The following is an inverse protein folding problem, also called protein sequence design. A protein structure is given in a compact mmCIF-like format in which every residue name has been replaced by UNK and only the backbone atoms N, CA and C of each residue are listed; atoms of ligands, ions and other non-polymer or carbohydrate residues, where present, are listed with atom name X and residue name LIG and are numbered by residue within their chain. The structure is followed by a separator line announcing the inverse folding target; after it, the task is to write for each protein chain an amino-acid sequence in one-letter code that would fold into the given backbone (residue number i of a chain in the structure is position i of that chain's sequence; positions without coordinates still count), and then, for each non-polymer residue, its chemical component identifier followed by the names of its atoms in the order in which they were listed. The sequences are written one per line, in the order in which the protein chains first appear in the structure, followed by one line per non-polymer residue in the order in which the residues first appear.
data_IF_888494030901
#
_entry.id   IF_888494030901
#
_cell.length_a   1.000
_cell.length_b   1.000
_cell.length_c   1.000
_cell.angle_alpha   90.00
_cell.angle_beta   90.00
_cell.angle_gamma   90.00
#
_symmetry.space_group_name_H-M   'P 1'
#
loop_
_entity.id
_entity.type
_entity.pdbx_description
1 polymer ?
#
# COMPACT_ATOMS: atom_id res chain seq x y z
N UNK A 1 4.19 20.75 31.77
CA UNK A 1 2.63 20.82 32.42
C UNK A 1 1.38 20.45 31.63
N UNK A 2 1.29 21.44 29.99
CA UNK A 2 0.62 22.17 30.03
C UNK A 2 0.23 20.77 28.68
N UNK A 3 0.95 19.52 28.36
CA UNK A 3 0.75 18.41 27.38
C UNK A 3 0.23 17.25 28.03
N UNK A 4 0.57 17.50 29.37
CA UNK A 4 -0.01 16.07 30.42
C UNK A 4 -1.47 16.59 30.46
N UNK A 5 -1.81 18.09 30.60
CA UNK A 5 -3.07 18.28 30.69
C UNK A 5 -3.94 18.24 29.53
N UNK A 6 -3.63 18.36 28.36
CA UNK A 6 -3.91 18.17 27.04
C UNK A 6 -4.56 16.64 26.87
N UNK A 7 -3.46 16.07 27.03
CA UNK A 7 -3.72 14.30 27.39
C UNK A 7 -4.86 14.04 27.92
N UNK A 8 -5.07 14.41 28.69
CA UNK A 8 -5.64 14.24 30.13
C UNK A 8 -7.28 14.34 29.90
N UNK A 9 -7.54 15.47 29.02
CA UNK A 9 -8.59 16.18 28.31
C UNK A 9 -9.29 15.17 27.51
N UNK A 10 -8.51 14.97 26.25
CA UNK A 10 -9.12 14.16 25.47
C UNK A 10 -8.89 12.64 25.70
N UNK A 11 -8.18 12.02 26.69
CA UNK A 11 -8.78 10.92 27.31
C UNK A 11 -10.21 10.67 27.72
N UNK A 12 -10.00 11.74 28.63
CA UNK A 12 -11.16 11.75 29.44
C UNK A 12 -12.70 12.03 28.15
N UNK A 13 -12.64 12.90 27.28
CA UNK A 13 -13.72 13.19 26.38
C UNK A 13 -14.18 12.09 25.83
N UNK A 14 -12.49 11.28 25.47
CA UNK A 14 -12.94 10.38 24.17
C UNK A 14 -13.81 8.70 25.18
N UNK A 15 -13.43 9.12 26.76
CA UNK A 15 -14.35 7.95 27.24
C UNK A 15 -15.39 8.24 27.41
N UNK A 16 -15.87 9.52 27.68
CA UNK A 16 -17.04 10.03 27.85
C UNK A 16 -17.99 9.74 26.10
N UNK A 17 -17.23 10.02 25.43
CA UNK A 17 -17.93 9.64 24.22
C UNK A 17 -18.19 8.31 23.99
N UNK A 18 -17.40 7.28 24.13
CA UNK A 18 -17.40 6.35 24.06
C UNK A 18 -18.74 5.17 25.07
N UNK A 19 -18.63 5.41 26.19
CA UNK A 19 -19.82 5.04 27.25
C UNK A 19 -21.08 5.95 26.79
N UNK A 20 -21.30 7.48 26.19
CA UNK A 20 -22.35 7.60 25.60
C UNK A 20 -23.10 6.74 24.60
N UNK A 21 -21.82 6.32 23.71
CA UNK A 21 -22.15 5.70 22.56
C UNK A 21 -22.31 3.89 22.85
N UNK A 22 -22.18 3.37 23.76
CA UNK A 22 -22.57 2.15 24.63
C UNK A 22 -21.63 1.03 23.85
N UNK A 23 -19.97 1.59 23.59
CA UNK A 23 -19.43 0.82 22.80
C UNK A 23 -19.00 -0.37 23.52
N UNK A 24 -18.76 -1.54 22.93
CA UNK A 24 -18.35 -2.97 23.21
C UNK A 24 -16.90 -2.56 24.27
N UNK A 25 -16.70 -3.42 25.47
CA UNK A 25 -15.47 -3.24 26.62
C UNK A 25 -14.22 -3.36 25.30
N UNK A 26 -14.49 -4.24 24.36
CA UNK A 26 -13.17 -4.67 23.55
C UNK A 26 -12.91 -3.39 22.59
N UNK A 27 -14.00 -2.85 21.90
CA UNK A 27 -13.70 -1.32 21.02
C UNK A 27 -13.30 -0.30 21.74
N UNK A 28 -13.45 -0.04 23.44
CA UNK A 28 -12.99 0.58 24.07
C UNK A 28 -11.57 0.59 24.60
N UNK A 29 -11.30 -1.04 24.83
CA UNK A 29 -10.04 -1.01 24.94
C UNK A 29 -8.81 -1.32 23.90
N UNK A 30 -9.29 -1.26 22.73
CA UNK A 30 -8.37 -0.58 21.59
C UNK A 30 -8.54 0.44 21.24
N UNK A 31 -9.73 1.26 21.33
CA UNK A 31 -9.21 2.71 21.06
C UNK A 31 -8.05 3.56 22.59
N UNK A 32 -8.50 3.02 23.28
CA UNK A 32 -7.67 3.62 24.33
C UNK A 32 -5.69 2.89 24.31
N UNK A 33 -5.87 1.76 23.69
CA UNK A 33 -4.37 1.13 23.84
C UNK A 33 -3.88 2.18 22.47
N UNK A 34 -4.97 2.62 21.22
CA UNK A 34 -4.25 2.95 19.96
C UNK A 34 -3.86 4.79 20.71
N UNK A 35 -4.76 5.40 21.36
CA UNK A 35 -4.60 6.36 21.90
C UNK A 35 -3.41 6.85 22.71
N UNK A 36 -2.73 5.34 23.78
CA UNK A 36 -1.40 5.69 24.17
C UNK A 36 -0.70 5.45 23.73
N UNK A 37 -0.54 4.30 22.47
CA UNK A 37 0.81 4.05 21.32
C UNK A 37 0.63 5.34 20.33
N UNK A 38 -0.01 6.48 19.99
CA UNK A 38 0.03 7.53 19.32
C UNK A 38 0.63 8.55 20.35
N UNK A 39 0.15 8.56 21.52
CA UNK A 39 1.20 9.53 22.34
C UNK A 39 2.31 9.42 22.62
N UNK A 40 2.58 8.20 22.57
CA UNK A 40 3.91 7.40 23.16
C UNK A 40 4.79 7.61 22.25
N UNK A 41 4.29 6.98 20.79
CA UNK A 41 4.96 7.66 19.41
C UNK A 41 5.45 9.01 19.17
N UNK A 42 4.31 9.69 19.21
CA UNK A 42 4.46 11.35 18.79
C UNK A 42 5.05 12.62 20.12
N UNK A 43 5.93 11.90 20.97
CA UNK A 43 6.20 12.25 22.54
C UNK A 43 5.35 13.41 22.82
N UNK A 44 4.13 12.98 22.83
CA UNK A 44 2.54 13.98 23.38
C UNK A 44 2.35 15.36 22.42
N UNK A 45 2.90 15.40 20.86
CA UNK A 45 2.86 15.96 20.53
C UNK A 45 2.43 15.77 18.80
N UNK A 46 1.58 16.32 18.55
CA UNK A 46 1.54 15.84 16.60
C UNK A 46 2.49 16.61 16.07
N UNK A 47 3.90 15.65 16.06
CA UNK A 47 4.71 16.25 15.17
C UNK A 47 4.76 17.77 13.98
N UNK A 48 3.34 17.37 13.13
CA UNK A 48 2.72 18.17 12.23
C UNK A 48 2.46 19.11 12.83
N UNK A 49 1.87 19.57 13.86
CA UNK A 49 1.32 20.67 14.85
C UNK A 49 2.55 21.49 14.67
N UNK A 50 3.56 20.94 15.56
CA UNK A 50 5.22 21.86 15.75
C UNK A 50 5.59 23.00 14.43
N UNK A 51 5.31 21.77 13.24
CA UNK A 51 5.79 22.24 11.85
C UNK A 51 5.05 23.60 11.77
N UNK A 52 3.55 23.51 11.82
CA UNK A 52 2.85 24.03 11.22
C UNK A 52 2.72 26.30 11.37
N UNK A 53 3.25 26.13 12.75
CA UNK A 53 3.99 27.31 13.10
C UNK A 53 4.71 27.95 12.58
N UNK A 54 5.45 27.14 11.82
CA UNK A 54 6.71 28.03 11.30
C UNK A 54 6.18 28.23 9.40
N UNK A 55 6.96 29.06 9.31
CA UNK A 55 7.34 30.13 7.65
C UNK A 55 6.73 28.64 6.75
N UNK A 56 5.85 28.73 6.05
CA UNK A 56 5.65 28.01 4.51
C UNK A 56 6.95 27.23 4.09
N UNK A 57 8.17 28.24 3.93
CA UNK A 57 9.14 27.42 3.01
C UNK A 57 10.20 26.51 3.66
N UNK A 58 10.17 26.99 5.23
CA UNK A 58 10.55 25.97 6.44
C UNK A 58 10.03 24.99 6.26
N UNK A 59 8.56 25.02 6.51
CA UNK A 59 7.21 24.05 6.52
C UNK A 59 7.81 22.72 5.69
N UNK A 60 7.79 23.16 4.30
CA UNK A 60 8.22 22.59 3.14
C UNK A 60 9.01 21.86 2.84
N UNK A 61 10.10 22.67 3.61
CA UNK A 61 11.56 21.80 3.56
C UNK A 61 11.58 20.74 4.33
N UNK A 62 11.22 20.86 5.37
CA UNK A 62 10.89 19.47 6.56
C UNK A 62 10.87 18.48 5.84
N UNK A 63 9.01 19.14 5.20
CA UNK A 63 8.34 17.76 4.72
C UNK A 63 8.75 16.64 3.57
N UNK A 64 9.63 18.14 2.86
CA UNK A 64 10.27 17.09 1.81
C UNK A 64 11.32 16.68 2.01
N UNK A 65 12.46 16.90 2.93
CA UNK A 65 13.48 16.14 3.71
C UNK A 65 13.19 14.93 4.45
N UNK A 66 12.30 15.00 5.11
CA UNK A 66 10.95 13.73 5.98
C UNK A 66 10.41 12.73 4.90
N UNK A 67 9.62 12.98 3.45
CA UNK A 67 9.19 12.31 2.64
C UNK A 67 9.50 11.82 1.39
N UNK A 68 10.86 12.43 0.66
CA UNK A 68 11.49 12.85 -0.59
C UNK A 68 11.89 11.11 -0.82
N UNK A 69 12.82 10.71 0.48
CA UNK A 69 13.39 9.09 0.37
C UNK A 69 12.22 7.94 -0.06
N UNK A 70 11.09 8.52 0.98
CA UNK A 70 10.18 6.84 0.78
C UNK A 70 9.52 7.44 -0.67
N UNK A 71 8.50 8.41 -1.02
CA UNK A 71 8.33 8.46 -2.28
C UNK A 71 9.08 8.19 -3.30
N UNK A 72 10.33 8.22 -3.75
CA UNK A 72 10.84 7.93 -4.41
C UNK A 72 11.11 6.58 -4.66
N UNK A 73 11.14 5.75 -3.65
CA UNK A 73 11.14 4.36 -3.69
C UNK A 73 9.54 3.80 -4.70
N UNK A 74 9.13 4.25 -4.97
CA UNK A 74 7.62 4.33 -5.85
C UNK A 74 8.60 4.33 -7.07
N UNK A 75 8.65 3.39 -7.97
CA UNK A 75 9.33 3.86 -9.46
C UNK A 75 8.26 4.55 -10.51
N UNK A 76 7.30 4.78 -10.23
CA UNK A 76 6.50 5.88 -10.77
C UNK A 76 6.85 7.51 -10.58
N UNK A 77 7.69 7.21 -9.28
CA UNK A 77 7.80 8.69 -8.97
C UNK A 77 9.30 8.93 -9.01
N UNK A 78 10.08 8.05 -9.29
CA UNK A 78 11.62 8.32 -9.48
C UNK A 78 12.13 9.07 -11.01
N UNK A 79 11.02 9.13 -11.62
CA UNK A 79 11.03 10.02 -13.07
C UNK A 79 10.61 11.42 -12.95
N UNK A 80 10.18 11.67 -11.89
CA UNK A 80 9.28 12.74 -11.85
C UNK A 80 10.51 13.98 -11.45
N UNK A 81 9.95 15.50 -11.89
CA UNK A 81 10.39 16.62 -11.67
C UNK A 81 10.39 16.86 -10.12
N UNK A 82 11.52 18.24 -9.71
CA UNK A 82 10.99 18.29 -8.29
C UNK A 82 9.88 19.13 -7.88
N UNK A 83 9.68 19.73 -9.03
CA UNK A 83 8.03 20.26 -8.79
C UNK A 83 6.83 19.73 -8.09
N UNK A 84 6.59 18.28 -9.26
CA UNK A 84 5.49 17.14 -8.73
C UNK A 84 6.23 16.52 -7.38
N UNK A 85 7.36 16.11 -7.45
CA UNK A 85 7.62 15.46 -6.15
C UNK A 85 7.57 16.89 -4.57
N UNK A 86 7.50 18.02 -4.66
CA UNK A 86 6.80 18.75 -3.60
C UNK A 86 5.42 18.87 -3.33
N UNK A 87 4.90 18.90 -4.62
CA UNK A 87 3.32 18.79 -4.56
C UNK A 87 3.09 17.65 -3.82
N UNK A 88 3.90 16.53 -3.94
CA UNK A 88 3.57 14.91 -3.12
C UNK A 88 3.54 15.49 -1.73
N UNK A 89 4.93 16.07 -1.32
CA UNK A 89 5.13 15.91 -0.11
C UNK A 89 4.59 16.82 0.43
N UNK A 90 4.14 17.92 0.23
CA UNK A 90 2.54 18.64 0.77
C UNK A 90 1.86 18.42 1.05
N UNK A 91 1.00 16.97 0.04
CA UNK A 91 -0.07 16.58 0.80
C UNK A 91 -0.01 15.01 1.30
N UNK A 92 1.38 14.82 1.72
CA UNK A 92 1.53 13.70 2.41
C UNK A 92 1.57 14.10 3.77
N UNK A 93 0.59 13.21 4.30
CA UNK A 93 -0.11 13.01 5.99
C UNK A 93 0.77 12.02 7.09
N UNK A 94 0.83 12.50 8.26
CA UNK A 94 1.65 11.36 8.91
C UNK A 94 0.53 10.12 9.17
N UNK A 95 0.85 9.03 9.53
CA UNK A 95 -0.20 7.83 10.02
C UNK A 95 0.05 7.25 11.12
N UNK A 96 0.12 6.42 12.45
CA UNK A 96 0.22 5.72 12.99
C UNK A 96 -0.53 4.78 13.21
N UNK A 97 -0.12 3.44 13.39
CA UNK A 97 -0.88 2.46 13.28
C UNK A 97 -0.95 1.39 14.99
N UNK A 98 -1.62 0.65 15.25
CA UNK A 98 -1.21 -0.16 16.58
C UNK A 98 -1.03 -1.32 15.96
N UNK A 99 -0.09 -2.02 16.99
CA UNK A 99 0.16 -3.60 16.77
C UNK A 99 -1.15 -3.99 16.47
N UNK A 100 -1.06 -5.33 15.44
CA UNK A 100 -2.44 -6.20 15.03
C UNK A 100 -3.36 -5.37 14.25
N UNK A 101 -3.19 -4.25 14.22
CA UNK A 101 -4.46 -3.43 13.20
C UNK A 101 -4.51 -4.10 12.07
N UNK A 102 -5.69 -4.13 11.23
CA UNK A 102 -5.42 -4.35 10.00
C UNK A 102 -6.39 -2.79 9.54
N UNK A 103 -5.28 -2.26 8.53
CA UNK A 103 -5.02 -1.10 8.04
C UNK A 103 -6.55 -1.18 6.80
N UNK A 104 -5.96 -2.57 5.92
CA UNK A 104 -7.03 -2.60 5.13
C UNK A 104 -7.16 -3.71 4.72
N UNK A 105 -8.16 -4.47 4.06
CA UNK A 105 -8.79 -5.71 3.93
C UNK A 105 -8.55 -5.97 2.18
N UNK A 106 -7.95 -7.23 1.88
CA UNK A 106 -8.58 -7.20 0.15
C UNK A 106 -9.56 -7.09 0.29
N UNK A 107 -10.14 -6.82 -1.18
CA UNK A 107 -11.18 -6.10 -1.50
C UNK A 107 -11.77 -5.09 -0.84
N UNK A 108 -11.10 -4.46 -0.02
CA UNK A 108 -11.56 -3.45 0.13
C UNK A 108 -11.10 -1.74 -0.40
N UNK A 109 -12.05 -0.67 -1.17
CA UNK A 109 -11.46 0.23 -1.40
C UNK A 109 -10.31 1.14 -1.25
N UNK A 110 -8.99 1.26 -1.96
CA UNK A 110 -8.23 1.62 -1.34
C UNK A 110 -7.93 2.76 -1.60
N UNK A 111 -8.12 3.93 -0.51
CA UNK A 111 -8.51 5.03 -0.56
C UNK A 111 -6.76 6.35 -0.15
N UNK A 112 -5.51 5.31 0.12
CA UNK A 112 -4.65 6.43 0.08
C UNK A 112 -3.29 5.34 -0.17
N UNK A 113 -1.99 5.77 -0.78
CA UNK A 113 -0.96 5.00 -0.92
C UNK A 113 -0.04 5.10 0.18
N UNK A 114 0.26 4.09 1.44
CA UNK A 114 0.59 4.58 2.57
C UNK A 114 2.26 3.90 2.45
N UNK A 115 2.96 4.83 2.84
CA UNK A 115 4.74 4.79 3.22
C UNK A 115 4.92 4.34 4.71
N UNK A 116 5.60 3.17 4.53
CA UNK A 116 6.00 2.82 6.13
C UNK A 116 7.50 3.65 6.46
N UNK A 117 7.54 4.05 7.47
CA UNK A 117 8.49 4.92 8.31
C UNK A 117 9.04 4.06 8.91
N UNK A 118 8.31 3.88 9.76
CA UNK A 118 8.93 2.42 11.11
C UNK A 118 8.23 1.68 11.33
N UNK A 119 8.28 0.37 11.92
CA UNK A 119 7.55 -0.75 12.13
C UNK A 119 6.93 -1.44 11.18
N UNK A 120 6.66 -3.03 11.03
CA UNK A 120 6.35 -3.89 9.78
C UNK A 120 5.11 -3.89 9.99
N UNK A 121 4.96 -4.10 8.55
CA UNK A 121 3.81 -4.48 7.99
C UNK A 121 3.34 -6.51 7.19
N UNK A 122 2.19 -6.90 7.59
CA UNK A 122 2.54 -8.12 6.78
C UNK A 122 1.38 -8.10 6.25
N UNK A 123 1.51 -8.37 4.57
CA UNK A 123 0.72 -8.49 3.42
C UNK A 123 -0.06 -10.41 3.66
N UNK A 124 -1.19 -10.26 3.44
CA UNK A 124 -1.74 -11.67 3.42
C UNK A 124 -2.42 -11.45 1.99
N UNK A 125 -2.17 -12.09 0.69
CA UNK A 125 -2.89 -12.34 -0.52
C UNK A 125 -3.44 -13.40 -0.69
N UNK A 126 -5.11 -13.83 -0.55
CA UNK A 126 -5.78 -15.19 -1.08
C UNK A 126 -5.09 -14.93 -2.67
N UNK A 127 -4.64 -16.70 -2.74
CA UNK A 127 -4.96 -16.93 -4.07
C UNK A 127 -5.70 -18.10 -4.52
N UNK A 128 -5.85 -18.54 -5.67
CA UNK A 128 -6.91 -19.43 -5.93
C UNK A 128 -6.65 -20.72 -5.48
N UNK A 129 -7.42 -21.72 -5.19
CA UNK A 129 -7.77 -22.70 -4.02
C UNK A 129 -7.18 -22.70 -2.26
N UNK A 130 -7.45 -22.09 -2.17
CA UNK A 130 -6.80 -21.41 -0.87
C UNK A 130 -5.52 -21.49 -0.27
N UNK A 131 -5.07 -20.61 -1.19
CA UNK A 131 -3.07 -20.82 -0.97
C UNK A 131 -3.30 -19.58 -0.72
N UNK A 132 -2.72 -18.79 0.69
CA UNK A 132 -1.98 -17.66 0.84
C UNK A 132 -0.94 -17.14 1.06
N UNK A 133 -0.47 -16.28 0.36
CA UNK A 133 0.51 -15.14 -0.10
C UNK A 133 0.74 -14.77 1.42
N UNK A 134 2.21 -14.25 1.48
CA UNK A 134 2.28 -13.75 2.66
C UNK A 134 3.74 -13.14 2.80
N UNK A 135 3.83 -11.74 2.79
CA UNK A 135 5.10 -10.67 2.81
C UNK A 135 4.71 -10.00 3.88
N UNK A 136 6.13 -9.45 4.09
CA UNK A 136 6.34 -8.92 5.36
C UNK A 136 6.94 -7.22 4.41
N UNK A 137 6.49 -6.06 5.16
CA UNK A 137 6.95 -4.91 4.14
C UNK A 137 7.56 -4.39 5.22
N UNK A 138 9.00 -3.72 5.33
CA UNK A 138 9.54 -3.36 6.07
C UNK A 138 9.68 -1.38 5.64
N UNK A 139 10.40 -1.01 6.95
CA UNK A 139 10.71 0.48 6.61
C UNK A 139 11.07 1.02 5.20
N UNK A 140 10.47 1.45 4.73
CA UNK A 140 10.50 2.13 3.15
C UNK A 140 9.87 1.51 2.34
N UNK A 141 9.18 0.09 2.70
CA UNK A 141 7.97 -0.30 1.95
C UNK A 141 7.03 0.60 1.56
N UNK A 142 5.80 0.54 0.57
CA UNK A 142 4.63 0.75 0.51
C UNK A 142 3.67 0.32 0.28
N UNK A 143 2.32 0.67 0.51
CA UNK A 143 1.06 -0.10 -0.27
C UNK A 143 0.12 0.49 -0.50
N UNK A 144 -0.54 0.47 -1.10
CA UNK A 144 -2.00 1.20 -1.75
C UNK A 144 -1.51 0.92 -3.36
N UNK A 145 -0.39 0.21 -3.96
CA UNK A 145 -0.04 0.84 -5.33
C UNK A 145 -1.05 0.44 -6.73
N UNK A 146 -2.41 0.24 -6.27
CA UNK A 146 -3.69 -0.21 -7.03
C UNK A 146 -3.99 1.12 -7.52
N UNK A 147 -3.46 2.00 -6.55
CA UNK A 147 -4.40 4.04 -6.73
C UNK A 147 -3.25 4.40 -7.92
N UNK A 148 -2.00 3.70 -8.06
CA UNK A 148 -0.82 4.24 -9.29
C UNK A 148 -1.51 4.15 -10.55
N UNK A 149 -2.24 2.78 -10.74
CA UNK A 149 -2.66 2.60 -11.98
C UNK A 149 -4.19 3.29 -12.27
N UNK A 150 -4.71 3.34 -11.32
CA UNK A 150 -6.59 4.05 -11.04
C UNK A 150 -6.30 5.43 -11.58
N UNK A 151 -5.70 6.52 -11.03
CA UNK A 151 -5.49 7.82 -10.93
C UNK A 151 -4.81 8.11 -12.67
N UNK A 152 -3.83 7.07 -13.27
CA UNK A 152 -3.89 7.35 -14.61
C UNK A 152 -4.74 6.74 -15.71
N UNK A 153 -5.87 6.47 -15.38
CA UNK A 153 -7.05 5.67 -15.84
C UNK A 153 -7.78 7.00 -16.78
N UNK A 154 -7.49 6.82 -18.32
CA UNK A 154 -8.50 7.80 -18.77
C UNK A 154 -9.63 7.20 -19.54
N UNK A 155 -11.03 7.43 -19.94
CA UNK A 155 -11.59 8.65 -18.87
C UNK A 155 -11.09 7.85 -17.54
N UNK A 156 -11.65 9.50 -16.18
CA UNK A 156 -11.73 8.84 -14.96
C UNK A 156 -12.94 8.01 -14.74
N UNK A 157 -12.24 6.87 -13.61
CA UNK A 157 -13.35 5.85 -12.79
C UNK A 157 -13.21 6.47 -11.99
N UNK A 158 -14.37 7.28 -11.10
CA UNK A 158 -14.86 7.39 -9.47
C UNK A 158 -14.62 6.13 -8.69
N UNK A 159 -15.14 4.94 -9.25
CA UNK A 159 -14.80 3.83 -7.83
C UNK A 159 -13.61 3.61 -7.98
N UNK A 160 -13.12 3.63 -6.27
CA UNK A 160 -11.85 3.58 -6.21
C UNK A 160 -11.80 1.67 -6.45
N UNK A 161 -10.05 1.62 -6.36
CA UNK A 161 -9.86 0.21 -6.92
C UNK A 161 -10.06 -0.70 -5.72
N UNK A 162 -9.96 -1.96 -5.66
CA UNK A 162 -9.96 -2.49 -4.31
C UNK A 162 -8.69 -3.20 -3.97
N UNK A 163 -8.25 -3.01 -2.59
CA UNK A 163 -7.34 -3.77 -2.48
C UNK A 163 -6.70 -5.02 -2.96
N UNK A 164 -5.95 -5.44 -3.37
CA UNK A 164 -5.35 -7.00 -3.49
C UNK A 164 -4.95 -7.75 -2.67
N UNK A 165 -4.37 -6.91 -1.57
CA UNK A 165 -4.21 -8.06 -0.43
C UNK A 165 -4.82 -7.32 1.03
N UNK A 166 -4.51 -7.94 2.27
CA UNK A 166 -4.19 -7.54 3.65
C UNK A 166 -3.91 -7.05 4.33
N UNK A 167 -3.11 -6.13 4.30
CA UNK A 167 -1.92 -5.26 5.25
C UNK A 167 -2.38 -5.27 6.63
N UNK A 168 -1.69 -6.05 7.73
CA UNK A 168 -1.85 -6.03 8.81
C UNK A 168 -0.46 -5.61 9.86
N UNK A 169 -0.79 -4.81 10.75
CA UNK A 169 0.78 -4.23 11.71
C UNK A 169 0.93 -5.33 12.27
N UNK A 170 1.77 -5.81 12.12
CA UNK A 170 2.97 -6.86 12.88
C UNK A 170 4.05 -5.88 14.04
N UNK A 171 3.80 -4.97 14.54
CA UNK A 171 4.23 -3.88 15.72
C UNK A 171 3.74 -2.87 15.03
N UNK A 172 3.67 -1.83 16.24
CA UNK A 172 2.72 -0.28 15.95
C UNK A 172 4.09 0.42 14.72
N UNK A 173 3.23 0.69 13.94
CA UNK A 173 3.80 1.56 12.57
C UNK A 173 3.76 3.14 12.44
N UNK A 174 4.75 3.58 11.92
CA UNK A 174 4.59 4.92 11.81
C UNK A 174 4.66 4.66 9.83
N UNK A 175 3.86 5.87 9.68
CA UNK A 175 3.81 6.03 8.26
C UNK A 175 3.25 7.00 7.79
N UNK A 176 3.51 7.39 6.26
CA UNK A 176 3.04 8.48 5.94
C UNK A 176 2.04 7.74 4.61
N UNK A 177 0.90 8.55 4.70
CA UNK A 177 -0.24 8.39 3.64
C UNK A 177 -0.28 9.91 2.73
N UNK A 178 -0.56 9.40 1.58
CA UNK A 178 -1.23 9.92 -0.17
C UNK A 178 -2.35 9.54 -0.10
N UNK A 179 -3.49 10.21 0.05
CA UNK A 179 -5.34 10.34 -0.31
C UNK A 179 -5.22 9.97 -1.63
N UNK A 180 -6.37 9.30 -2.47
CA UNK A 180 -6.23 9.42 -3.58
C UNK A 180 -7.10 10.59 -4.24
N UNK A 181 -7.53 11.27 -3.72
CA UNK A 181 -7.75 12.36 -4.40
C UNK A 181 -6.81 13.07 -4.36
N UNK A 182 -5.85 13.18 -3.64
CA UNK A 182 -4.33 14.26 -4.14
C UNK A 182 -3.73 13.74 -4.86
N UNK A 183 -3.44 12.02 -5.02
CA UNK A 183 -3.04 11.67 -6.12
C UNK A 183 -3.80 11.96 -7.43
N UNK A 184 -5.09 11.72 -7.46
CA UNK A 184 -5.29 12.32 -8.80
C UNK A 184 -4.92 13.56 -9.29
N UNK A 185 -5.68 15.08 -8.31
CA UNK A 185 -5.44 15.92 -8.34
C UNK A 185 -4.22 16.17 -9.17
N UNK A 186 -2.99 15.85 -8.78
CA UNK A 186 -1.48 15.68 -8.53
C UNK A 186 -1.36 14.99 -10.35
N UNK A 187 -1.62 13.98 -10.21
CA UNK A 187 -1.54 12.92 -11.73
C UNK A 187 -2.58 14.09 -13.23
N UNK A 188 -3.34 14.83 -12.82
CA UNK A 188 -4.43 15.82 -13.40
C UNK A 188 -4.06 17.17 -13.77
N UNK A 189 -3.34 17.44 -12.92
CA UNK A 189 -2.65 19.03 -12.72
C UNK A 189 -1.76 19.00 -13.98
N UNK A 190 -0.88 17.99 -13.53
CA UNK A 190 0.33 17.35 -14.13
C UNK A 190 0.49 16.58 -15.55
N UNK A 191 -0.20 16.58 -16.04
CA UNK A 191 -1.12 15.43 -17.21
C UNK A 191 0.18 15.67 -18.09
N UNK A 192 0.67 16.49 -18.00
CA UNK A 192 1.52 16.17 -19.39
C UNK A 192 3.07 15.07 -19.31
N UNK A 193 2.98 14.94 -17.64
CA UNK A 193 4.29 14.58 -17.24
C UNK A 193 4.08 12.79 -17.64
N UNK A 194 2.68 12.70 -16.97
CA UNK A 194 1.72 11.46 -17.19
C UNK A 194 1.24 10.66 -17.97
N UNK A 195 1.07 11.55 -19.09
CA UNK A 195 0.91 10.84 -19.99
C UNK A 195 1.51 10.23 -20.76
N UNK A 196 2.79 10.09 -20.55
CA UNK A 196 4.34 8.95 -20.85
C UNK A 196 3.73 7.58 -21.04
N UNK A 197 3.49 7.00 -21.97
CA UNK A 197 3.75 5.73 -22.10
C UNK A 197 4.36 4.52 -21.44
N UNK A 198 5.52 5.52 -20.94
CA UNK A 198 6.71 4.72 -20.38
C UNK A 198 6.12 4.53 -18.84
N UNK A 199 5.63 5.81 -18.16
CA UNK A 199 5.22 5.80 -16.78
C UNK A 199 4.14 5.24 -16.84
N UNK A 200 3.00 5.14 -17.46
CA UNK A 200 1.91 4.20 -17.77
C UNK A 200 2.17 2.81 -17.70
N UNK A 201 3.12 1.95 -18.28
CA UNK A 201 3.61 0.92 -18.37
C UNK A 201 4.23 0.40 -17.07
N UNK A 202 5.26 1.52 -16.45
CA UNK A 202 5.69 1.12 -15.04
C UNK A 202 4.47 0.97 -14.08
N UNK A 203 3.23 1.73 -13.97
CA UNK A 203 2.33 1.86 -13.16
C UNK A 203 2.19 0.49 -13.17
N UNK A 204 1.54 -0.18 -14.02
CA UNK A 204 0.68 -1.56 -14.51
C UNK A 204 1.28 -2.77 -13.91
N UNK A 205 2.94 -2.88 -14.21
CA UNK A 205 3.62 -3.84 -13.88
C UNK A 205 4.44 -3.53 -12.54
N UNK A 206 4.36 -2.79 -11.82
CA UNK A 206 5.13 -2.39 -10.61
C UNK A 206 4.03 -2.81 -9.26
N UNK A 207 2.93 -3.23 -9.18
CA UNK A 207 2.27 -3.87 -8.37
C UNK A 207 3.41 -5.09 -7.49
N UNK A 208 3.81 -4.52 -6.33
CA UNK A 208 4.48 -5.60 -5.41
C UNK A 208 3.65 -7.11 -4.98
N UNK A 209 2.22 -6.95 -4.92
CA UNK A 209 1.18 -7.82 -4.70
C UNK A 209 1.06 -8.93 -6.46
N UNK A 210 1.01 -7.90 -7.40
CA UNK A 210 1.24 -8.65 -8.70
C UNK A 210 2.04 -9.70 -9.01
N UNK A 211 3.38 -9.15 -8.59
CA UNK A 211 4.23 -9.80 -8.31
C UNK A 211 4.51 -11.11 -7.47
N UNK A 212 3.89 -11.08 -6.32
CA UNK A 212 4.07 -11.92 -5.05
C UNK A 212 2.87 -13.03 -6.53
N UNK A 213 1.72 -12.58 -6.64
CA UNK A 213 0.64 -13.08 -7.63
C UNK A 213 1.45 -14.10 -8.20
N UNK A 214 2.14 -13.61 -9.19
CA UNK A 214 2.25 -14.46 -10.27
C UNK A 214 3.80 -15.41 -9.99
N UNK A 215 4.27 -14.84 -8.60
CA UNK A 215 5.47 -15.90 -8.76
C UNK A 215 4.61 -17.13 -8.28
N UNK A 216 4.17 -16.94 -7.36
CA UNK A 216 3.57 -17.96 -6.40
C UNK A 216 2.53 -18.79 -7.49
N UNK A 217 1.84 -18.24 -8.22
CA UNK A 217 1.22 -19.10 -9.27
C UNK A 217 2.32 -19.93 -10.37
N UNK A 218 3.34 -19.25 -10.86
CA UNK A 218 4.49 -19.78 -11.37
C UNK A 218 4.80 -21.03 -10.71
N UNK A 219 5.05 -21.01 -9.51
CA UNK A 219 5.80 -22.00 -8.89
C UNK A 219 4.65 -23.12 -8.41
N UNK A 220 2.88 -23.35 -8.13
CA UNK A 220 1.99 -23.83 -8.49
C UNK A 220 2.38 -24.75 -9.39
N UNK A 221 2.61 -23.64 -11.03
CA UNK A 221 2.79 -24.48 -12.33
C UNK A 221 3.75 -25.57 -12.05
N UNK A 222 4.74 -24.86 -11.90
CA UNK A 222 5.95 -25.86 -12.09
C UNK A 222 5.90 -27.33 -11.34
N UNK A 223 5.10 -27.20 -9.51
CA UNK A 223 5.22 -28.22 -8.52
C UNK A 223 4.16 -29.25 -9.48
N UNK A 224 2.98 -28.96 -10.09
CA UNK A 224 2.13 -29.82 -10.83
C UNK A 224 2.90 -30.57 -11.95
N UNK A 225 3.70 -29.83 -12.80
CA UNK A 225 4.18 -30.10 -13.73
C UNK A 225 5.16 -31.27 -13.10
N UNK A 226 5.82 -30.80 -12.64
CA UNK A 226 7.03 -32.05 -11.72
C UNK A 226 6.27 -33.13 -11.05
N UNK A 227 5.11 -33.15 -10.12
CA UNK A 227 4.27 -33.83 -10.50
C UNK A 227 3.68 -35.11 -11.00
N UNK A 228 3.60 -34.50 -12.60
CA UNK A 228 2.44 -35.13 -13.58
C UNK A 228 3.92 -36.20 -14.21
N UNK A 229 5.56 -35.40 -14.13
CA UNK A 229 6.34 -35.85 -15.48
C UNK A 229 7.42 -36.96 -14.08
N UNK A 230 6.92 -36.90 -12.11
CA UNK A 230 7.58 -37.79 -11.70
C UNK A 230 6.49 -38.86 -11.41
N UNK A 231 5.39 -39.06 -12.01
CA UNK A 231 4.95 -40.37 -12.23
C UNK A 231 5.77 -41.55 -13.37
N UNK A 232 6.13 -42.02 -13.07
CA UNK A 232 6.62 -43.24 -14.13
C UNK A 232 5.84 -43.52 -14.99
N UNK A 233 5.23 -43.04 -16.22
CA UNK A 233 4.64 -43.84 -17.27
C UNK A 233 5.82 -43.89 -18.68
N UNK A 234 5.82 -44.93 -18.17
CA UNK A 234 7.24 -45.64 -19.89
C UNK A 234 6.33 -45.59 -20.81
N UNK A 235 6.61 -43.96 -21.58
CA UNK A 235 6.31 -43.64 -22.97
C UNK A 235 7.17 -42.47 -23.03
N UNK A 236 8.28 -43.09 -23.86
CA UNK A 236 9.07 -42.46 -24.74
C UNK A 236 8.54 -40.82 -25.07
N UNK A 237 8.80 -39.59 -25.06
CA UNK A 237 7.74 -38.14 -25.41
C UNK A 237 9.61 -37.46 -25.83
N UNK A 238 9.21 -37.23 -27.34
CA UNK A 238 10.06 -36.77 -27.23
C UNK A 238 10.40 -35.19 -26.93
N UNK A 239 11.66 -34.49 -26.50
CA UNK A 239 11.74 -33.18 -25.83
C UNK A 239 11.28 -31.85 -26.78
N UNK A 240 10.65 -32.06 -27.81
CA UNK A 240 10.22 -31.14 -28.09
C UNK A 240 8.70 -30.23 -27.77
N UNK A 241 7.87 -31.27 -27.21
CA UNK A 241 6.69 -30.86 -27.04
C UNK A 241 6.75 -30.02 -25.80
N UNK A 242 7.70 -30.39 -24.04
CA UNK A 242 7.87 -29.80 -23.85
C UNK A 242 8.09 -28.32 -23.67
N UNK A 243 8.63 -27.62 -24.39
CA UNK A 243 8.77 -26.30 -24.77
C UNK A 243 8.00 -25.74 -24.73
N UNK A 244 7.29 -26.27 -26.07
CA UNK A 244 5.91 -25.62 -26.39
C UNK A 244 4.72 -25.46 -25.30
N UNK A 245 4.89 -26.58 -24.37
CA UNK A 245 3.64 -26.63 -23.03
C UNK A 245 4.09 -25.39 -22.58
N UNK A 246 5.48 -25.06 -21.95
CA UNK A 246 5.60 -24.13 -20.97
C UNK A 246 5.72 -23.01 -21.40
N UNK A 247 5.92 -22.63 -23.13
CA UNK A 247 5.37 -21.70 -23.49
C UNK A 247 3.47 -21.08 -23.83
N UNK A 248 3.02 -21.97 -24.01
CA UNK A 248 1.44 -22.13 -23.63
C UNK A 248 1.20 -21.69 -22.52
N UNK A 249 1.49 -22.45 -21.14
CA UNK A 249 1.62 -22.03 -19.74
C UNK A 249 2.12 -20.80 -19.86
N UNK A 250 3.22 -19.87 -19.97
CA UNK A 250 3.47 -18.72 -19.99
C UNK A 250 2.82 -17.99 -20.71
N UNK A 251 2.05 -18.13 -21.63
CA UNK A 251 1.04 -17.36 -22.78
C UNK A 251 -0.18 -17.22 -21.88
N UNK A 252 -0.56 -18.26 -21.72
CA UNK A 252 -2.05 -18.55 -20.48
C UNK A 252 -2.14 -17.76 -19.27
N UNK A 253 -0.61 -17.91 -19.19
CA UNK A 253 -0.63 -17.04 -17.24
C UNK A 253 -0.58 -15.35 -17.77
N UNK A 254 0.16 -14.91 -18.63
CA UNK A 254 -0.18 -13.28 -19.34
C UNK A 254 -1.58 -13.34 -20.06
N UNK A 255 -2.05 -13.87 -20.64
CA UNK A 255 -3.74 -13.72 -20.77
C UNK A 255 -4.58 -13.89 -19.44
N UNK A 256 -4.21 -14.52 -18.73
CA UNK A 256 -5.16 -14.59 -17.40
C UNK A 256 -4.44 -12.69 -16.92
N UNK A 257 -4.13 -12.05 -17.56
CA UNK A 257 -4.40 -10.32 -16.46
C UNK A 257 -5.77 -10.08 -16.02
N UNK A 258 -6.04 -9.64 -14.96
CA UNK A 258 -7.01 -9.25 -14.60
C UNK A 258 -6.86 -7.80 -15.97
N UNK A 259 -8.02 -8.24 -16.91
CA UNK A 259 -8.25 -7.44 -17.89
C UNK A 259 -8.40 -5.53 -17.48
N UNK A 260 -7.00 -4.87 -17.57
CA UNK A 260 -7.14 -3.76 -17.07
C UNK A 260 -7.59 -3.35 -18.54
N UNK A 261 -9.31 -2.95 -19.12
CA UNK A 261 -10.12 -2.46 -20.08
C UNK A 261 -9.22 -0.97 -20.16
N UNK A 262 -7.99 -1.02 -20.46
CA UNK A 262 -7.45 0.30 -20.61
C UNK A 262 -7.56 0.52 -22.22
N UNK A 263 -8.26 0.63 -22.76
CA UNK A 263 -9.13 1.09 -24.30
C UNK A 263 -9.42 2.67 -24.17
#
# INVERSE_FOLDING_TARGET
MAKKRKMQLRCRDMEWWMRRRQLPSQLRQRVRHFEHQRWAMMGGEDEMELVKDLPEGLRRDIKRFLCLDLIKKVPLFQSLDDLILDNICDRVKPLVFSKDEKIIREGDPVHRVVFIVRGRVKSSQNLSKGVIATSILEPGGFFGDELLSWCLRRPFIDRLPASSATFTCIESTEAFGLDANHLRFITDHFRYKFANERLKRTARYYSSNWRTWAAVNIQLAWRRYMMRTSRPTIHVIENGDNDQRLRKYAAMFLSIRPHDHLE
#
